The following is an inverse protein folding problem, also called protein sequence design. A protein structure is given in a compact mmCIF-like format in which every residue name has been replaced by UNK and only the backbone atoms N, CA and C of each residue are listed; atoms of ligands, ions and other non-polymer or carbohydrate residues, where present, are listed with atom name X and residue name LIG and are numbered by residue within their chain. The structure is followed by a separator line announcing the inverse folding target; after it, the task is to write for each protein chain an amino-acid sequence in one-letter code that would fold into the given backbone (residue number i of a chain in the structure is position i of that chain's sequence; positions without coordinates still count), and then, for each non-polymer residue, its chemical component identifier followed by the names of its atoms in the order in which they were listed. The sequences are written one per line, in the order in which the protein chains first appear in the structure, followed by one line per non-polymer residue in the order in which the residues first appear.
data_IF_690794692277
#
_entry.id   IF_690794692277
#
_cell.length_a   1.000
_cell.length_b   1.000
_cell.length_c   1.000
_cell.angle_alpha   90.00
_cell.angle_beta   90.00
_cell.angle_gamma   90.00
#
_symmetry.space_group_name_H-M   'P 1'
#
loop_
_entity.id
_entity.type
_entity.pdbx_description
1 polymer ?
#
# COMPACT_ATOMS: atom_id res chain seq x y z
N UNK A 1 -15.56 -26.38 14.04
CA UNK A 1 -15.17 -26.28 13.06
C UNK A 1 -16.21 -26.09 11.95
N UNK A 2 -15.65 -24.48 11.50
CA UNK A 2 -16.57 -23.94 10.32
C UNK A 2 -16.12 -24.92 9.01
N UNK A 3 -17.20 -24.99 8.00
CA UNK A 3 -16.85 -25.76 6.62
C UNK A 3 -15.93 -25.02 6.18
N UNK A 4 -15.35 -24.94 5.41
CA UNK A 4 -15.00 -24.30 4.35
C UNK A 4 -15.92 -24.04 3.35
N UNK A 5 -16.38 -22.32 3.58
CA UNK A 5 -16.94 -21.80 2.05
C UNK A 5 -16.27 -21.71 1.04
N UNK A 6 -17.11 -21.61 -0.14
CA UNK A 6 -16.47 -21.96 -0.84
C UNK A 6 -16.09 -20.33 -1.13
N UNK A 7 -14.94 -19.92 -2.47
CA UNK A 7 -14.79 -18.51 -2.64
C UNK A 7 -15.86 -17.90 -2.73
N UNK A 8 -16.45 -17.83 -3.62
CA UNK A 8 -17.90 -17.27 -4.18
C UNK A 8 -18.52 -16.99 -2.84
N UNK A 9 -18.78 -17.69 -2.30
CA UNK A 9 -20.25 -17.62 -0.83
C UNK A 9 -19.24 -16.56 0.07
N UNK A 10 -17.85 -16.74 0.10
CA UNK A 10 -17.61 -15.67 1.29
C UNK A 10 -17.65 -14.12 0.68
N UNK A 11 -16.90 -14.08 -0.51
CA UNK A 11 -17.46 -13.01 -1.29
C UNK A 11 -18.80 -12.28 -1.74
N UNK A 12 -19.96 -13.04 -1.36
CA UNK A 12 -21.06 -13.12 -1.49
C UNK A 12 -21.48 -12.39 -0.36
N UNK A 13 -20.97 -12.69 0.95
CA UNK A 13 -20.97 -13.05 2.47
C UNK A 13 -20.50 -11.41 3.25
N UNK A 14 -19.63 -11.37 1.86
CA UNK A 14 -18.79 -10.40 2.57
C UNK A 14 -19.84 -9.25 3.73
N UNK A 15 -19.62 -8.24 4.67
CA UNK A 15 -20.42 -7.46 5.37
C UNK A 15 -19.38 -6.70 6.32
N UNK A 16 -18.11 -6.36 6.09
CA UNK A 16 -17.83 -5.23 6.18
C UNK A 16 -18.07 -4.02 5.98
N UNK A 17 -17.71 -2.77 6.36
CA UNK A 17 -18.42 -1.27 6.53
C UNK A 17 -17.71 -1.04 4.99
N UNK A 18 -16.18 -1.64 4.58
CA UNK A 18 -15.47 -1.33 3.69
C UNK A 18 -15.24 -2.70 2.93
N UNK A 19 -14.89 -3.54 3.20
CA UNK A 19 -14.65 -4.87 2.88
C UNK A 19 -16.15 -5.42 2.54
N UNK A 20 -16.76 -4.88 1.86
CA UNK A 20 -18.12 -5.13 1.52
C UNK A 20 -18.31 -6.60 0.64
N UNK A 21 -19.31 -6.42 -0.16
CA UNK A 21 -20.18 -7.76 -0.77
C UNK A 21 -19.50 -7.54 -1.91
N UNK A 22 -19.61 -8.15 -3.09
CA UNK A 22 -19.05 -7.49 -4.07
C UNK A 22 -17.52 -7.59 -4.35
N UNK A 23 -16.86 -7.56 -3.12
CA UNK A 23 -15.50 -7.46 -3.45
C UNK A 23 -14.24 -8.20 -3.11
N UNK A 24 -13.24 -8.03 -3.53
CA UNK A 24 -11.88 -9.10 -3.66
C UNK A 24 -10.79 -8.22 -2.46
N UNK A 25 -10.10 -9.01 -1.54
CA UNK A 25 -8.49 -8.19 -1.23
C UNK A 25 -7.61 -9.02 -2.22
N UNK A 26 -7.09 -7.92 -3.14
CA UNK A 26 -6.37 -8.36 -4.63
C UNK A 26 -5.35 -7.81 -3.69
N UNK A 27 -4.05 -9.18 -4.49
CA UNK A 27 -2.72 -8.76 -4.12
C UNK A 27 -2.41 -7.59 -5.00
N UNK A 28 -1.58 -6.22 -4.64
CA UNK A 28 -1.48 -5.27 -5.06
C UNK A 28 -0.08 -5.39 -5.71
N UNK A 29 0.99 -6.54 -5.07
CA UNK A 29 2.04 -6.37 -5.38
C UNK A 29 1.89 -7.27 -6.86
N UNK A 30 2.28 -7.23 -8.24
CA UNK A 30 1.69 -8.78 -8.84
C UNK A 30 3.47 -9.40 -9.76
N UNK A 31 2.96 -9.96 -10.30
CA UNK A 31 4.35 -10.67 -10.89
C UNK A 31 5.14 -9.74 -12.04
N UNK A 32 3.30 -9.11 -12.45
CA UNK A 32 4.02 -8.37 -13.90
C UNK A 32 4.12 -6.64 -13.22
N UNK A 33 4.46 -6.16 -12.16
CA UNK A 33 4.54 -4.83 -11.56
C UNK A 33 6.01 -4.32 -11.68
N UNK A 34 6.97 -4.83 -12.07
CA UNK A 34 7.99 -4.61 -11.80
C UNK A 34 8.45 -4.57 -13.90
N UNK A 35 9.06 -3.34 -14.18
CA UNK A 35 9.63 -3.01 -15.36
C UNK A 35 11.01 -3.64 -15.01
N UNK A 36 11.32 -4.70 -15.79
CA UNK A 36 12.89 -5.23 -15.88
C UNK A 36 13.50 -4.58 -16.78
N UNK A 37 13.71 -3.08 -17.17
CA UNK A 37 14.60 -2.31 -17.87
C UNK A 37 15.13 -1.56 -16.75
N UNK A 38 14.31 -0.61 -15.71
CA UNK A 38 14.67 -0.24 -14.50
C UNK A 38 15.75 -0.69 -13.77
N UNK A 39 16.48 0.21 -13.70
CA UNK A 39 17.74 0.04 -12.44
C UNK A 39 18.03 1.19 -11.57
N UNK A 40 17.94 1.10 -10.39
CA UNK A 40 18.32 -0.54 -9.87
C UNK A 40 17.48 -0.92 -9.34
N UNK A 41 17.28 -2.38 -9.14
CA UNK A 41 16.40 -3.18 -8.69
C UNK A 41 16.33 -3.37 -7.28
N UNK A 42 15.52 -3.27 -6.31
CA UNK A 42 15.09 -2.98 -4.92
C UNK A 42 14.13 -4.02 -4.28
N UNK A 43 14.85 -5.28 -4.01
CA UNK A 43 14.08 -6.49 -3.75
C UNK A 43 12.56 -5.81 -2.94
N UNK A 44 11.14 -6.24 -3.33
CA UNK A 44 9.92 -5.95 -3.03
C UNK A 44 9.75 -4.31 -3.15
N UNK A 45 10.46 -3.60 -3.77
CA UNK A 45 10.15 -2.32 -4.30
C UNK A 45 10.09 -1.90 -5.82
N UNK A 46 9.08 -2.40 -6.30
CA UNK A 46 9.20 -2.42 -7.77
C UNK A 46 8.87 -0.87 -8.39
N UNK A 47 9.79 -1.37 -9.44
CA UNK A 47 10.10 0.35 -10.34
C UNK A 47 10.62 1.59 -9.59
N UNK A 48 11.45 1.27 -8.92
CA UNK A 48 12.06 2.16 -7.87
C UNK A 48 13.27 3.14 -9.18
N UNK A 49 13.31 4.32 -8.81
CA UNK A 49 13.73 5.40 -9.76
C UNK A 49 14.24 6.83 -8.51
N UNK A 50 15.27 7.35 -9.30
CA UNK A 50 15.86 8.70 -8.51
C UNK A 50 15.52 9.76 -9.67
N UNK A 51 14.83 10.81 -9.55
CA UNK A 51 14.85 12.05 -10.51
C UNK A 51 16.78 12.46 -10.38
N UNK A 52 17.31 12.15 -11.34
CA UNK A 52 18.63 12.89 -11.99
C UNK A 52 19.58 12.74 -10.84
N UNK A 53 20.00 14.42 -10.53
CA UNK A 53 20.92 14.51 -9.72
C UNK A 53 19.96 15.19 -8.43
N UNK A 54 18.33 15.07 -7.91
CA UNK A 54 17.72 15.49 -7.59
C UNK A 54 17.66 14.72 -6.50
N UNK A 55 16.94 15.43 -5.25
CA UNK A 55 16.69 14.35 -3.95
C UNK A 55 15.03 13.87 -3.91
N UNK A 56 14.47 13.28 -4.65
CA UNK A 56 13.44 12.59 -5.76
C UNK A 56 13.74 11.19 -5.90
N UNK A 57 12.90 10.92 -5.14
CA UNK A 57 12.92 9.11 -5.76
C UNK A 57 11.03 8.85 -5.94
N UNK A 58 11.22 7.66 -6.65
CA UNK A 58 9.82 7.45 -6.70
C UNK A 58 10.04 5.66 -7.05
N UNK A 59 8.77 4.87 -6.04
CA UNK A 59 8.64 3.98 -6.27
C UNK A 59 7.12 3.05 -6.23
N UNK A 60 7.08 1.86 -7.24
CA UNK A 60 5.59 1.58 -7.23
C UNK A 60 5.19 0.63 -5.93
N UNK A 61 3.83 0.35 -5.87
CA UNK A 61 3.85 -0.38 -4.95
C UNK A 61 4.64 -1.60 -3.81
N UNK A 62 5.10 -1.07 -2.69
CA UNK A 62 6.60 -1.93 -2.34
C UNK A 62 5.78 -2.02 -1.06
N UNK A 63 6.10 -3.80 -0.93
CA UNK A 63 6.18 -4.82 0.11
C UNK A 63 7.17 -3.78 1.93
N UNK A 64 6.20 -3.65 2.57
CA UNK A 64 7.30 -3.36 3.71
C UNK A 64 8.74 -3.75 3.74
N UNK A 65 9.04 -5.18 3.22
CA UNK A 65 10.91 -4.83 3.36
C UNK A 65 11.28 -4.22 2.15
N UNK A 66 10.56 -4.11 1.20
CA UNK A 66 10.89 -3.51 0.42
C UNK A 66 10.93 -2.06 0.46
N UNK A 67 9.70 -1.45 1.82
CA UNK A 67 10.31 -0.07 1.67
C UNK A 67 11.51 0.25 3.39
N UNK A 68 11.52 -1.62 3.36
CA UNK A 68 13.02 -1.05 4.78
C UNK A 68 14.34 -0.90 3.47
N UNK A 69 14.42 -1.59 2.69
CA UNK A 69 15.26 -1.96 1.32
C UNK A 69 15.36 -0.65 0.67
N UNK A 70 14.36 0.32 0.16
CA UNK A 70 14.40 1.88 -0.31
C UNK A 70 15.11 2.61 0.57
N UNK A 71 14.43 2.41 2.18
CA UNK A 71 15.54 3.69 3.17
C UNK A 71 16.75 3.07 3.41
N UNK A 72 16.86 2.17 3.25
CA UNK A 72 18.24 1.69 3.67
C UNK A 72 18.96 1.87 2.41
N UNK A 73 18.63 1.88 1.36
CA UNK A 73 19.89 2.61 -0.24
C UNK A 73 19.62 4.16 -0.15
N UNK A 74 18.79 4.44 0.23
CA UNK A 74 19.12 5.86 0.55
C UNK A 74 19.64 6.16 1.89
N UNK A 75 19.75 5.09 2.51
CA UNK A 75 20.53 5.77 3.69
C UNK A 75 19.84 6.40 4.89
N UNK A 76 18.97 6.39 5.00
CA UNK A 76 17.70 6.96 6.15
C UNK A 76 17.54 5.77 6.99
N UNK A 77 18.81 5.34 7.73
CA UNK A 77 19.13 4.06 8.83
C UNK A 77 19.83 5.09 10.05
N UNK A 78 19.28 4.23 11.12
CA UNK A 78 20.03 5.24 12.33
C UNK A 78 21.81 4.90 12.44
N UNK A 79 22.45 3.73 11.88
CA UNK A 79 23.83 3.88 11.30
C UNK A 79 24.43 4.01 10.05
N UNK A 80 24.61 5.79 10.48
CA UNK A 80 25.28 6.28 9.09
C UNK A 80 25.17 7.80 8.80
N UNK A 81 24.74 7.86 7.29
CA UNK A 81 24.86 8.91 7.16
C UNK A 81 23.00 9.98 7.55
N UNK A 82 22.86 11.07 8.07
CA UNK A 82 21.21 11.34 8.69
C UNK A 82 20.45 11.68 7.40
N UNK A 83 20.36 10.38 6.51
CA UNK A 83 19.42 11.00 5.53
C UNK A 83 17.79 10.64 6.05
N UNK A 84 16.93 12.34 5.74
CA UNK A 84 15.60 12.63 6.35
C UNK A 84 14.97 12.27 5.36
N UNK A 85 14.13 11.37 5.08
CA UNK A 85 13.15 10.29 3.77
C UNK A 85 11.51 11.07 4.42
N UNK A 86 11.47 12.21 3.57
CA UNK A 86 9.53 12.46 3.32
C UNK A 86 8.82 11.36 2.10
N UNK A 87 8.15 9.98 2.78
CA UNK A 87 7.28 9.39 1.65
C UNK A 87 5.68 9.71 1.96
N UNK A 88 5.82 10.43 0.08
CA UNK A 88 4.47 10.89 -0.14
C UNK A 88 3.89 9.67 -1.00
N UNK A 89 2.40 9.05 0.28
CA UNK A 89 1.67 8.21 -1.07
C UNK A 89 0.72 9.10 -1.76
N UNK A 90 0.90 9.11 -3.26
CA UNK A 90 0.15 9.63 -3.96
C UNK A 90 -1.78 8.92 -4.24
N UNK A 91 -1.94 7.71 -3.52
CA UNK A 91 -2.61 6.85 -3.79
C UNK A 91 -4.30 7.29 -2.98
N UNK A 92 -5.22 7.73 -4.08
CA UNK A 92 -6.63 7.74 -3.69
C UNK A 92 -7.26 6.24 -3.04
N UNK A 93 -6.93 5.37 -3.57
CA UNK A 93 -7.37 4.21 -3.06
C UNK A 93 -7.30 3.46 -1.68
N UNK A 94 -7.47 2.86 -1.21
CA UNK A 94 -7.23 2.27 0.85
C UNK A 94 -6.21 0.86 0.23
N UNK A 95 -5.01 1.25 1.20
CA UNK A 95 -3.84 -0.06 0.73
C UNK A 95 -4.32 -0.34 2.32
N UNK A 96 -4.20 -2.11 2.78
CA UNK A 96 -3.56 -2.81 3.81
C UNK A 96 -2.77 -3.52 3.45
N UNK A 97 -2.04 -3.44 4.64
CA UNK A 97 -0.72 -4.43 4.65
C UNK A 97 -1.16 -6.24 5.08
N UNK A 98 -1.12 -7.23 4.77
CA UNK A 98 -1.26 -9.04 5.40
C UNK A 98 0.20 -9.54 5.02
N UNK A 99 0.38 -9.69 6.25
CA UNK A 99 1.86 -10.30 6.26
C UNK A 99 3.23 -9.64 5.60
N UNK A 100 3.27 -8.41 5.83
CA UNK A 100 4.21 -7.75 4.95
C UNK A 100 3.46 -7.19 3.46
N UNK A 101 3.03 -7.86 2.70
CA UNK A 101 2.20 -7.60 1.24
C UNK A 101 1.29 -6.72 1.17
N UNK A 102 1.42 -6.01 -0.03
CA UNK A 102 0.74 -4.64 0.12
C UNK A 102 -0.80 -5.38 -0.35
N UNK A 103 -2.24 -5.02 -0.23
CA UNK A 103 -3.38 -5.49 -0.67
C UNK A 103 -4.23 -4.22 -1.05
N UNK A 104 -5.33 -4.63 -1.89
CA UNK A 104 -6.17 -3.25 -2.55
C UNK A 104 -7.53 -4.23 -2.52
N UNK A 105 -8.86 -3.34 -2.48
CA UNK A 105 -9.85 -3.69 -2.76
C UNK A 105 -10.16 -3.64 -4.18
N UNK A 106 -10.94 -4.41 -5.15
CA UNK A 106 -11.72 -4.42 -5.74
C UNK A 106 -13.05 -5.06 -6.00
N UNK A 107 -13.78 -4.78 -7.28
CA UNK A 107 -14.93 -5.60 -7.49
C UNK A 107 -15.01 -6.49 -8.38
N UNK A 108 -15.51 -7.86 -7.76
CA UNK A 108 -15.26 -9.22 -8.09
C UNK A 108 -15.16 -9.60 -9.39
N UNK A 109 -16.52 -8.97 -10.49
CA UNK A 109 -16.78 -8.54 -12.13
C UNK A 109 -15.69 -7.59 -12.61
N UNK A 110 -15.23 -6.60 -11.81
CA UNK A 110 -13.90 -5.76 -12.47
C UNK A 110 -12.70 -5.75 -11.65
N UNK A 111 -12.02 -6.86 -11.40
CA UNK A 111 -10.87 -6.91 -10.42
C UNK A 111 -9.78 -6.35 -11.27
N UNK A 112 -9.63 -5.71 -12.34
CA UNK A 112 -8.38 -4.93 -12.80
C UNK A 112 -8.74 -3.56 -13.00
N UNK A 113 -9.92 -3.33 -12.12
CA UNK A 113 -10.25 -1.48 -12.49
C UNK A 113 -10.06 -1.09 -10.79
N UNK A 114 -9.78 0.58 -10.58
CA UNK A 114 -9.59 0.98 -9.53
C UNK A 114 -11.56 1.01 -9.33
N UNK A 115 -11.53 1.33 -7.74
CA UNK A 115 -12.63 1.57 -7.04
C UNK A 115 -12.14 3.61 -7.07
N UNK A 116 -13.04 4.26 -8.17
CA UNK A 116 -12.65 5.45 -7.53
C UNK A 116 -13.42 6.32 -6.56
N UNK A 117 -12.55 6.81 -5.80
CA UNK A 117 -12.97 7.73 -4.93
C UNK A 117 -13.08 9.34 -5.18
N UNK A 118 -12.83 9.86 -6.51
CA UNK A 118 -12.99 11.46 -6.53
C UNK A 118 -12.89 12.31 -5.45
N UNK A 119 -12.06 12.93 -5.26
CA UNK A 119 -11.29 14.08 -4.42
C UNK A 119 -11.73 13.43 -2.90
N UNK A 120 -11.16 12.53 -2.35
CA UNK A 120 -11.01 12.32 -1.28
C UNK A 120 -9.87 13.07 -0.33
N UNK A 121 -9.79 12.71 0.84
CA UNK A 121 -9.09 13.85 1.31
C UNK A 121 -8.02 12.31 2.07
N UNK A 122 -6.73 12.97 2.97
CA UNK A 122 -5.93 12.31 3.06
C UNK A 122 -6.75 11.61 5.04
N UNK A 123 -7.31 12.25 5.48
CA UNK A 123 -8.18 11.32 6.72
C UNK A 123 -9.16 10.80 6.66
N UNK A 124 -9.89 10.75 5.42
CA UNK A 124 -11.27 9.82 4.63
C UNK A 124 -10.59 8.61 4.54
N UNK A 125 -9.40 8.68 3.38
CA UNK A 125 -8.62 7.54 3.01
C UNK A 125 -7.83 6.35 4.47
N UNK A 126 -7.17 7.48 4.89
CA UNK A 126 -6.75 6.69 6.03
C UNK A 126 -7.98 6.06 6.91
N UNK A 127 -8.95 6.48 7.66
CA UNK A 127 -10.07 5.96 7.60
C UNK A 127 -10.43 4.88 7.51
N UNK A 128 -10.77 5.15 6.03
CA UNK A 128 -11.05 4.17 5.36
C UNK A 128 -10.55 2.69 5.51
N UNK A 129 -9.16 2.75 5.74
CA UNK A 129 -7.99 1.91 5.74
C UNK A 129 -8.01 1.41 6.85
N UNK A 130 -8.09 2.04 7.77
CA UNK A 130 -8.56 1.59 9.52
C UNK A 130 -9.70 0.69 9.37
N UNK A 131 -10.78 1.25 9.21
CA UNK A 131 -11.99 0.06 8.84
C UNK A 131 -11.73 -0.92 8.24
N UNK A 132 -10.73 -0.99 7.17
CA UNK A 132 -10.50 -2.29 6.15
C UNK A 132 -9.76 -3.59 7.28
N UNK A 133 -8.98 -2.88 7.59
CA UNK A 133 -8.44 -3.70 8.69
C UNK A 133 -9.04 -4.29 9.66
N UNK A 134 -10.07 -3.37 10.51
CA UNK A 134 -10.83 -4.05 11.27
C UNK A 134 -12.00 -5.35 10.80
N UNK A 135 -12.23 -4.99 9.21
CA UNK A 135 -13.64 -5.63 8.24
C UNK A 135 -12.51 -7.03 8.24
N UNK A 136 -11.71 -7.14 8.04
CA UNK A 136 -10.50 -8.06 7.50
C UNK A 136 -10.21 -9.13 8.88
N UNK A 137 -9.95 -8.47 10.23
CA UNK A 137 -9.98 -8.78 10.96
C UNK A 137 -10.99 -9.92 11.79
N UNK A 138 -12.34 -8.92 11.63
CA UNK A 138 -13.60 -9.52 11.50
C UNK A 138 -13.87 -10.60 11.10
N UNK A 139 -13.60 -10.45 9.80
CA UNK A 139 -14.15 -11.66 8.78
C UNK A 139 -12.87 -12.83 9.27
N UNK A 140 -12.16 -12.92 9.40
CA UNK A 140 -10.58 -14.00 9.56
C UNK A 140 -11.52 -14.65 10.87
N UNK A 141 -11.95 -13.82 11.97
CA UNK A 141 -12.41 -14.42 13.20
C UNK A 141 -13.41 -15.97 12.80
N UNK A 142 -14.43 -15.49 11.92
CA UNK A 142 -15.13 -16.55 11.68
C UNK A 142 -14.67 -17.54 10.64
N UNK A 143 -13.63 -17.26 9.97
CA UNK A 143 -13.06 -18.53 9.38
C UNK A 143 -11.67 -18.74 9.79
N UNK A 144 -11.47 -18.67 11.16
CA UNK A 144 -10.34 -19.42 11.83
C UNK A 144 -9.01 -18.77 12.10
N UNK A 145 -9.02 -17.71 12.08
CA UNK A 145 -7.74 -16.76 11.56
C UNK A 145 -7.49 -16.38 9.67
N UNK A 146 -8.16 -16.63 9.63
CA UNK A 146 -7.86 -16.34 7.94
C UNK A 146 -9.06 -15.71 7.06
N UNK A 147 -8.12 -14.88 5.85
CA UNK A 147 -8.86 -13.92 5.38
C UNK A 147 -8.63 -14.69 3.39
N UNK A 148 -9.70 -14.55 3.15
CA UNK A 148 -9.74 -15.46 1.64
C UNK A 148 -9.03 -13.64 0.65
N UNK A 149 -7.84 -13.96 -0.03
CA UNK A 149 -7.17 -13.01 -0.47
C UNK A 149 -7.19 -13.20 -2.50
N UNK A 150 -6.50 -12.95 -3.08
CA UNK A 150 -6.91 -13.19 -4.56
C UNK A 150 -5.61 -12.65 -5.48
N UNK A 151 -4.89 -13.81 -5.52
CA UNK A 151 -3.54 -13.13 -6.25
C UNK A 151 -3.66 -13.34 -8.02
N UNK A 152 -2.69 -12.11 -8.57
CA UNK A 152 -2.57 -12.31 -10.03
C UNK A 152 -1.95 -12.94 -10.37
N UNK A 153 -1.65 -14.26 -11.06
CA UNK A 153 -0.91 -15.18 -11.81
C UNK A 153 -0.06 -14.82 -12.90
N UNK A 154 1.27 -14.89 -13.48
CA UNK A 154 1.91 -14.01 -14.76
C UNK A 154 1.12 -14.23 -15.78
N UNK A 155 0.05 -15.40 -16.14
CA UNK A 155 -0.81 -15.05 -17.25
C UNK A 155 -1.76 -14.66 -17.11
N UNK A 156 -1.95 -13.62 -15.92
CA UNK A 156 -3.18 -12.61 -15.87
C UNK A 156 -4.49 -13.92 -15.07
N UNK A 157 -4.35 -15.05 -14.84
CA UNK A 157 -5.37 -15.56 -13.94
C UNK A 157 -5.42 -15.07 -12.69
N UNK A 158 -6.83 -14.67 -11.91
CA UNK A 158 -7.08 -14.62 -10.48
C UNK A 158 -7.04 -15.91 -9.94
N UNK A 159 -6.59 -16.19 -8.76
CA UNK A 159 -6.47 -17.55 -7.86
C UNK A 159 -6.58 -17.04 -6.18
N UNK A 160 -7.69 -17.44 -5.45
CA UNK A 160 -8.23 -16.99 -4.28
C UNK A 160 -7.14 -18.25 -3.66
N UNK A 161 -6.71 -17.36 -2.44
CA UNK A 161 -6.00 -18.25 -1.38
C UNK A 161 -6.89 -17.88 -0.10
N UNK A 162 -6.52 -19.00 0.96
CA UNK A 162 -6.97 -18.48 2.35
C UNK A 162 -5.32 -18.17 3.12
N UNK A 163 -5.30 -16.55 3.47
CA UNK A 163 -4.08 -16.15 4.42
C UNK A 163 -4.35 -16.32 6.06
N UNK A 164 -3.36 -16.75 6.15
CA UNK A 164 -3.32 -16.73 8.25
C UNK A 164 -3.56 -14.88 8.25
N UNK A 165 -4.06 -14.49 9.36
CA UNK A 165 -3.96 -13.77 10.00
C UNK A 165 -3.80 -13.27 11.38
N UNK A 166 -3.60 -12.14 11.85
CA UNK A 166 -3.70 -11.86 13.26
C UNK A 166 -3.76 -10.06 13.11
N UNK A 167 -3.86 -9.96 14.81
CA UNK A 167 -3.48 -8.54 14.80
C UNK A 167 -2.37 -7.91 14.55
N UNK A 168 -1.44 -8.10 14.54
CA UNK A 168 -0.20 -7.82 14.29
C UNK A 168 0.31 -7.99 12.90
N UNK A 169 -0.05 -8.83 12.44
CA UNK A 169 0.12 -8.95 10.60
C UNK A 169 -0.47 -8.13 9.66
N UNK A 170 -1.82 -7.81 9.90
CA UNK A 170 -2.75 -6.42 9.21
C UNK A 170 -2.46 -5.16 10.23
N UNK A 171 -1.54 -4.50 9.31
CA UNK A 171 -1.68 -3.13 9.01
C UNK A 171 -1.83 -2.17 8.16
N UNK A 172 -2.36 -1.01 8.68
CA UNK A 172 -2.46 0.09 7.60
C UNK A 172 -1.35 1.25 7.48
N UNK A 173 -0.94 1.70 6.10
CA UNK A 173 0.20 2.51 5.74
C UNK A 173 0.94 3.38 6.99
N UNK A 174 0.16 3.84 7.40
CA UNK A 174 0.37 4.68 8.71
C UNK A 174 1.12 3.99 10.02
N UNK A 175 0.14 2.59 9.96
CA UNK A 175 0.95 2.05 11.44
C UNK A 175 2.35 1.49 10.68
N UNK A 176 2.48 1.16 9.59
CA UNK A 176 3.88 0.43 8.96
C UNK A 176 5.23 1.74 8.48
N UNK A 177 4.80 3.00 8.91
CA UNK A 177 5.30 3.92 8.87
C UNK A 177 5.95 4.35 10.69
N UNK A 178 5.02 4.12 11.23
CA UNK A 178 4.92 4.25 12.97
C UNK A 178 5.93 3.22 13.49
N UNK A 179 5.88 2.03 12.67
CA UNK A 179 6.52 0.97 12.93
C UNK A 179 7.62 1.53 12.81
N UNK A 180 8.23 1.55 11.28
CA UNK A 180 9.91 1.53 10.87
C UNK A 180 10.25 3.09 11.67
N UNK A 181 9.49 3.73 12.14
CA UNK A 181 10.03 4.85 12.85
C UNK A 181 10.35 4.45 14.07
N UNK A 182 9.86 3.56 14.43
CA UNK A 182 10.40 2.63 16.22
C UNK A 182 11.31 1.70 15.67
N UNK A 183 11.26 1.44 14.70
CA UNK A 183 12.86 0.15 14.13
C UNK A 183 14.17 1.69 13.78
N UNK A 184 14.26 2.92 14.25
CA UNK A 184 15.41 3.44 13.66
C UNK A 184 15.50 4.37 12.02
N UNK A 185 14.51 3.95 11.52
CA UNK A 185 14.33 4.98 10.28
C UNK A 185 13.83 6.11 10.91
N UNK A 186 14.49 7.17 9.55
CA UNK A 186 14.54 8.60 9.40
C UNK A 186 13.40 8.60 8.39
N UNK A 187 11.91 8.39 8.58
CA UNK A 187 11.63 8.54 7.79
C UNK A 187 9.98 9.09 8.36
N UNK A 188 9.24 9.86 7.52
CA UNK A 188 8.47 10.50 7.99
C UNK A 188 6.82 9.84 6.40
N UNK A 189 5.66 9.90 7.31
CA UNK A 189 4.97 9.62 5.95
C UNK A 189 3.91 10.76 5.68
N UNK A 190 3.70 10.83 4.58
CA UNK A 190 2.39 11.89 3.91
C UNK A 190 1.71 11.28 3.32
N UNK A 191 0.18 11.51 3.44
CA UNK A 191 -0.48 10.51 2.23
C UNK A 191 -1.35 12.09 1.43
N UNK A 192 -0.84 12.27 0.42
CA UNK A 192 -1.43 13.50 -1.05
C UNK A 192 -2.55 12.30 -1.87
N UNK A 193 -3.98 11.98 -1.71
CA UNK A 193 -4.93 11.32 -2.63
C UNK A 193 -4.91 12.34 -3.57
N UNK A 194 -4.42 11.84 -5.25
CA UNK A 194 -4.30 11.81 -6.03
C UNK A 194 -5.62 11.21 -6.91
N UNK A 195 -6.64 12.02 -7.68
CA UNK A 195 -7.46 11.15 -8.62
C UNK A 195 -6.82 10.39 -9.44
N UNK A 196 -7.08 8.91 -9.43
CA UNK A 196 -6.38 8.06 -10.93
C UNK A 196 -7.02 8.25 -12.01
N UNK A 197 -6.25 8.48 -13.26
CA UNK A 197 -6.89 8.35 -14.43
C UNK A 197 -7.16 9.81 -14.86
N UNK A 198 -6.83 10.76 -14.06
CA UNK A 198 -6.76 12.20 -14.29
C UNK A 198 -5.47 13.20 -13.55
N UNK A 199 -5.47 14.80 -14.28
CA UNK A 199 -4.44 15.42 -14.22
C UNK A 199 -4.27 15.62 -12.52
N UNK A 200 -3.19 15.71 -12.24
CA UNK A 200 -3.40 16.30 -10.63
C UNK A 200 -3.72 17.94 -10.96
N UNK A 201 -4.69 18.01 -9.47
CA UNK A 201 -5.15 19.56 -9.99
C UNK A 201 -4.12 20.42 -9.03
N UNK A 202 -4.43 21.54 -9.16
CA UNK A 202 -3.51 22.89 -8.81
C UNK A 202 -2.96 22.87 -7.72
N UNK A 203 -4.31 22.68 -6.90
CA UNK A 203 -4.20 22.22 -4.90
C UNK A 203 -3.01 21.18 -5.02
N UNK A 204 -3.10 20.27 -5.80
CA UNK A 204 -2.50 18.76 -5.46
C UNK A 204 -0.77 19.05 -5.94
N UNK A 205 -0.33 20.14 -6.73
CA UNK A 205 0.80 20.56 -7.21
C UNK A 205 1.47 21.44 -5.52
N UNK A 206 0.89 22.41 -5.56
CA UNK A 206 0.72 23.05 -4.03
C UNK A 206 1.09 22.48 -3.13
N UNK A 207 0.95 21.53 -2.37
CA UNK A 207 0.98 20.33 -1.62
C UNK A 207 2.23 20.03 -1.29
N UNK A 208 2.62 19.15 -2.96
CA UNK A 208 4.05 18.77 -3.25
C UNK A 208 4.97 19.82 -3.30
N UNK A 209 5.00 20.88 -3.81
CA UNK A 209 5.39 21.72 -3.62
C UNK A 209 5.82 22.44 -2.21
N UNK A 210 4.95 22.42 -1.49
CA UNK A 210 5.07 22.91 0.22
C UNK A 210 5.96 21.95 0.57
N UNK A 211 5.68 20.18 -0.17
CA UNK A 211 6.54 19.43 0.90
C UNK A 211 8.03 19.30 0.40
N UNK A 212 8.11 19.87 -1.21
CA UNK A 212 9.42 19.84 -1.69
C UNK A 212 10.22 21.22 -0.98
N UNK A 213 9.87 22.18 -1.15
CA UNK A 213 10.21 23.55 -0.33
C UNK A 213 10.40 23.37 1.39
N UNK A 214 9.77 22.54 2.21
CA UNK A 214 9.90 22.66 3.48
C UNK A 214 11.52 22.83 4.10
N UNK A 215 12.05 21.99 4.19
CA UNK A 215 13.46 22.42 4.47
C UNK A 215 14.70 20.95 3.83
N UNK A 216 16.13 21.97 4.30
CA UNK A 216 17.29 20.94 4.28
C UNK A 216 17.93 20.37 2.93
N UNK A 217 19.16 20.41 3.26
CA UNK A 217 20.14 19.88 2.20
C UNK A 217 20.03 18.31 2.02
N UNK A 218 19.60 18.28 3.39
CA UNK A 218 19.50 16.68 3.44
C UNK A 218 18.44 16.03 3.56
N UNK A 219 16.89 16.66 3.25
CA UNK A 219 15.81 15.85 3.07
C UNK A 219 15.43 15.10 1.61
N UNK A 220 15.21 13.87 1.64
CA UNK A 220 14.58 13.47 0.37
C UNK A 220 13.46 13.28 0.31
N UNK A 221 12.80 13.37 -0.75
CA UNK A 221 11.11 12.88 -1.03
C UNK A 221 11.26 11.10 -1.51
N UNK A 222 10.30 10.19 -1.09
CA UNK A 222 10.46 9.20 -2.16
C UNK A 222 8.24 8.90 -2.65
#
# INVERSE_FOLDING_TARGET
MSIPKEPEEVMKLRGGSVLGKKTILKSDHFPGCQNKRLRPNIDGAPNYRQADSLHVHGVAIPTIDGIRNVLKHIGAQTEGKKVHVLWISLREEPVVYINGRPFVLRDVERPFSNLEYTGINRERVEQMEARLKEDILNEAARYGNKILVTDELPDGQMVDQWESVSCNSVKTPLEVYEELQVEGYFVDYERVPVTDEKSPKEQDFDILCYYLNIDSLDQRVV
#
